data_IF_264103273011
#
_entry.id   IF_264103273011
#
_cell.length_a   1.000
_cell.length_b   1.000
_cell.length_c   1.000
_cell.angle_alpha   90.00
_cell.angle_beta   90.00
_cell.angle_gamma   90.00
#
_symmetry.space_group_name_H-M   'P 1'
#
loop_
_entity.id
_entity.type
_entity.pdbx_description
1 polymer ?
#
# COMPACT_ATOMS: atom_id res chain seq x y z
N UNK A 1 10.09 6.85 15.96
CA UNK A 1 9.74 7.18 14.66
C UNK A 1 10.72 6.00 13.81
N UNK A 2 10.07 5.86 12.82
CA UNK A 2 10.85 4.69 12.61
C UNK A 2 10.77 4.82 10.46
N UNK A 3 11.72 4.50 9.61
CA UNK A 3 11.51 4.79 8.27
C UNK A 3 11.53 3.11 8.03
N UNK A 4 10.65 3.01 6.98
CA UNK A 4 10.37 1.57 6.36
C UNK A 4 10.37 1.45 4.70
N UNK A 5 11.40 0.91 4.07
CA UNK A 5 11.53 1.33 2.96
C UNK A 5 11.03 -0.33 2.36
N UNK A 6 11.57 -0.55 1.19
CA UNK A 6 11.41 -1.98 0.41
C UNK A 6 12.66 -2.20 -0.44
N UNK A 7 12.90 -3.55 -0.05
CA UNK A 7 14.28 -4.20 -1.09
C UNK A 7 13.55 -5.36 -1.68
N UNK A 8 14.09 -4.85 -3.13
CA UNK A 8 13.61 -5.51 -4.78
C UNK A 8 14.56 -6.72 -4.97
N UNK A 9 15.88 -6.82 -4.07
CA UNK A 9 17.02 -8.03 -4.13
C UNK A 9 16.44 -9.51 -4.51
N UNK A 10 16.56 -10.20 -5.21
CA UNK A 10 15.81 -11.31 -5.30
C UNK A 10 16.58 -12.46 -4.41
N UNK A 11 17.64 -12.27 -3.39
CA UNK A 11 17.88 -12.85 -2.21
C UNK A 11 18.50 -12.56 -1.18
N UNK A 12 17.13 -11.10 -1.38
CA UNK A 12 16.87 -10.48 0.34
C UNK A 12 15.82 -9.07 0.86
N UNK A 13 14.88 -9.76 -0.92
CA UNK A 13 13.54 -9.33 -0.82
C UNK A 13 12.77 -9.38 0.44
N UNK A 14 12.15 -7.75 0.42
CA UNK A 14 11.34 -7.99 1.49
C UNK A 14 11.19 -6.01 1.97
N UNK A 15 10.64 -5.99 3.34
CA UNK A 15 10.91 -4.71 3.95
C UNK A 15 11.79 -4.30 5.19
N UNK A 16 12.43 -3.41 5.51
CA UNK A 16 13.34 -3.19 5.83
C UNK A 16 12.73 -1.77 7.05
N UNK A 17 12.89 -2.22 8.16
CA UNK A 17 13.21 -1.05 8.79
C UNK A 17 14.11 -0.54 9.25
N UNK A 18 14.22 0.68 9.34
CA UNK A 18 14.77 1.71 10.23
C UNK A 18 14.87 2.33 11.56
N UNK A 19 16.00 2.94 11.91
CA UNK A 19 15.69 3.76 13.09
C UNK A 19 16.06 5.17 12.18
N UNK A 20 16.05 6.17 13.41
CA UNK A 20 16.26 7.63 12.24
C UNK A 20 18.01 7.78 12.26
N UNK A 21 18.98 7.01 12.68
CA UNK A 21 20.12 6.72 12.80
C UNK A 21 20.66 6.21 11.38
N UNK A 22 19.45 5.70 10.59
CA UNK A 22 19.69 4.72 9.55
C UNK A 22 20.17 3.32 9.70
N UNK A 23 20.45 2.73 11.04
CA UNK A 23 20.33 1.28 11.49
C UNK A 23 19.47 0.29 11.07
N UNK A 24 19.31 -0.90 10.42
CA UNK A 24 18.12 -1.91 10.30
C UNK A 24 18.10 -2.02 11.66
N UNK A 25 16.67 -2.32 12.17
CA UNK A 25 16.49 -2.72 13.12
C UNK A 25 15.42 -3.98 13.43
N UNK A 26 14.86 -4.00 12.03
CA UNK A 26 13.83 -5.36 12.02
C UNK A 26 13.55 -5.42 10.41
N UNK A 27 13.63 -6.62 10.37
CA UNK A 27 13.38 -7.15 8.55
C UNK A 27 11.92 -8.33 8.72
N UNK A 28 11.21 -7.95 7.18
CA UNK A 28 10.39 -9.16 6.61
C UNK A 28 10.40 -9.65 5.34
N UNK A 29 10.17 -10.96 5.02
CA UNK A 29 10.52 -11.51 4.01
C UNK A 29 9.06 -10.96 3.14
N UNK A 30 9.43 -10.39 2.08
CA UNK A 30 8.02 -10.21 1.39
C UNK A 30 8.95 -10.56 -0.64
N UNK A 31 8.46 -11.13 -1.31
CA UNK A 31 9.40 -11.53 -2.41
C UNK A 31 8.53 -10.18 -4.00
N UNK A 32 9.70 -9.78 -3.84
CA UNK A 32 9.82 -8.65 -4.65
C UNK A 32 8.77 -7.24 -4.26
N UNK A 33 8.77 -7.14 -3.32
CA UNK A 33 8.20 -5.73 -2.50
C UNK A 33 8.69 -4.69 -3.10
N UNK A 34 7.27 -3.80 -3.93
CA UNK A 34 7.77 -2.77 -4.87
C UNK A 34 6.23 -1.66 -4.33
N UNK A 35 7.18 -0.64 -3.72
CA UNK A 35 6.74 0.56 -3.16
C UNK A 35 6.09 -0.03 -1.22
N UNK A 36 5.71 1.21 -0.45
CA UNK A 36 5.35 0.90 0.50
C UNK A 36 5.28 2.01 0.97
N UNK A 37 3.96 2.14 1.40
CA UNK A 37 2.83 3.22 2.10
C UNK A 37 2.51 3.24 2.83
N UNK A 38 2.21 4.49 4.40
CA UNK A 38 1.66 3.89 5.76
C UNK A 38 0.51 4.82 5.66
N UNK A 39 -0.91 4.66 6.55
CA UNK A 39 -1.41 5.21 6.84
C UNK A 39 -1.89 5.23 8.64
N UNK A 40 -2.03 6.30 9.40
CA UNK A 40 -2.11 6.52 10.79
C UNK A 40 -3.89 6.15 11.05
N UNK A 41 -3.95 5.81 12.22
CA UNK A 41 -5.33 5.14 12.95
C UNK A 41 -6.16 4.53 12.16
N UNK A 42 -6.46 3.41 11.89
CA UNK A 42 -7.21 2.74 10.84
C UNK A 42 -7.35 1.55 12.37
N UNK A 43 -8.84 1.29 12.41
CA UNK A 43 -9.54 0.42 13.10
C UNK A 43 -9.39 -0.83 12.62
N UNK A 44 -8.64 -1.74 13.76
CA UNK A 44 -8.42 -2.84 13.75
C UNK A 44 -8.85 -3.73 15.40
N UNK A 45 -9.46 -4.89 15.01
CA UNK A 45 -9.83 -5.16 16.35
C UNK A 45 -10.52 -5.01 18.21
N UNK A 46 -10.67 -3.97 17.28
CA UNK A 46 -11.29 -2.88 18.60
C UNK A 46 -10.30 -1.70 19.24
N UNK A 47 -9.23 -1.97 18.47
CA UNK A 47 -7.56 -1.09 18.35
C UNK A 47 -7.72 -0.21 17.53
N UNK A 48 -6.72 0.88 17.84
CA UNK A 48 -6.60 2.11 16.57
C UNK A 48 -5.01 1.79 16.21
N UNK A 49 -4.53 1.38 15.34
CA UNK A 49 -3.58 0.68 14.79
C UNK A 49 -2.66 1.53 13.45
N UNK A 50 -1.18 1.61 13.22
CA UNK A 50 -0.68 2.53 11.98
C UNK A 50 -0.64 1.19 10.84
N UNK A 51 -1.29 1.33 9.98
CA UNK A 51 -1.19 0.48 8.87
C UNK A 51 -0.16 1.03 7.65
N UNK A 52 0.54 -0.24 7.55
CA UNK A 52 1.24 -0.22 5.96
C UNK A 52 1.14 -1.49 4.81
N UNK A 53 1.15 -0.88 4.05
CA UNK A 53 0.92 -1.58 2.85
C UNK A 53 2.16 -1.98 1.54
N UNK A 54 2.39 -2.78 1.24
CA UNK A 54 3.14 -3.15 -0.08
C UNK A 54 2.68 -3.85 -1.28
N UNK A 55 2.78 -3.45 -2.22
CA UNK A 55 2.80 -4.64 -3.56
C UNK A 55 3.53 -5.63 -3.82
N UNK A 56 3.35 -6.96 -3.78
CA UNK A 56 4.53 -7.87 -4.25
C UNK A 56 3.92 -8.30 -5.59
N UNK A 57 5.44 -8.10 -5.85
CA UNK A 57 5.03 -8.60 -7.55
C UNK A 57 5.20 -9.95 -8.43
N UNK A 58 5.59 -10.80 -7.28
CA UNK A 58 6.01 -12.00 -8.04
C UNK A 58 4.58 -13.25 -7.68
N UNK A 59 3.43 -13.11 -6.61
CA UNK A 59 1.99 -13.36 -6.18
C UNK A 59 1.11 -12.34 -7.03
N UNK A 60 1.20 -11.15 -7.37
CA UNK A 60 0.63 -10.03 -7.36
C UNK A 60 -0.74 -10.17 -6.55
N UNK A 61 0.04 -9.92 -5.29
CA UNK A 61 -0.58 -9.56 -4.36
C UNK A 61 -0.69 -8.34 -2.95
N UNK A 62 -1.02 -7.92 -2.11
CA UNK A 62 -1.27 -6.89 -1.26
C UNK A 62 -0.81 -7.45 -0.01
N UNK A 63 0.25 -6.76 0.45
CA UNK A 63 0.91 -7.13 1.60
C UNK A 63 0.54 -6.12 2.67
N UNK A 64 -0.11 -6.39 3.37
CA UNK A 64 -0.73 -6.10 4.99
C UNK A 64 -0.59 -5.46 6.29
N UNK A 65 -0.06 -4.79 6.74
CA UNK A 65 1.22 -4.59 8.15
C UNK A 65 0.44 -4.02 9.19
N UNK A 66 0.57 -4.21 10.33
CA UNK A 66 0.31 -2.96 11.07
C UNK A 66 1.77 -3.06 11.82
N UNK A 67 1.72 -1.60 12.40
CA UNK A 67 3.44 -1.38 13.43
C UNK A 67 3.27 -1.74 14.68
N UNK A 68 4.11 -2.62 14.92
CA UNK A 68 4.13 -2.83 16.23
C UNK A 68 5.34 -1.69 16.88
N UNK A 69 4.78 -0.93 17.44
CA UNK A 69 5.64 -0.06 18.37
C UNK A 69 6.14 -0.14 19.34
N UNK A 70 6.42 -1.10 20.04
CA UNK A 70 6.66 -1.76 21.28
C UNK A 70 7.83 -2.57 20.84
N UNK A 71 7.53 -3.16 19.63
CA UNK A 71 9.13 -4.42 19.04
C UNK A 71 9.48 -3.61 18.44
N UNK A 72 9.05 -2.45 17.70
CA UNK A 72 9.90 -1.52 16.48
C UNK A 72 9.44 -2.37 15.27
N UNK A 73 8.90 -3.38 15.12
CA UNK A 73 8.72 -4.16 13.77
C UNK A 73 7.39 -4.32 13.40
N UNK A 74 7.20 -5.26 12.11
CA UNK A 74 5.56 -5.19 11.07
C UNK A 74 5.17 -6.61 11.37
N UNK A 75 3.89 -6.65 11.64
CA UNK A 75 2.90 -7.38 11.48
C UNK A 75 2.08 -8.00 10.55
N UNK A 76 2.19 -8.95 10.04
CA UNK A 76 1.34 -9.63 9.08
C UNK A 76 -0.25 -9.47 9.76
N UNK A 77 -1.44 -8.72 9.51
CA UNK A 77 -2.39 -8.41 9.61
C UNK A 77 -3.41 -9.27 8.76
N UNK A 78 -3.08 -9.48 7.47
CA UNK A 78 -3.70 -9.67 6.56
C UNK A 78 -4.78 -11.02 6.83
N UNK A 79 -6.05 -10.92 6.56
CA UNK A 79 -6.93 -12.14 6.81
C UNK A 79 -6.99 -13.31 5.90
N UNK A 80 -6.14 -12.78 4.46
CA UNK A 80 -6.12 -14.40 3.54
C UNK A 80 -4.77 -13.49 2.59
N UNK A 81 -4.25 -14.22 1.58
CA UNK A 81 -3.70 -13.62 0.11
C UNK A 81 -4.37 -12.98 -0.05
N UNK A 82 -4.11 -11.72 -0.61
CA UNK A 82 -5.20 -10.70 -0.73
C UNK A 82 -4.41 -10.72 -2.87
N UNK A 83 -5.18 -11.01 -3.15
CA UNK A 83 -4.72 -11.11 -4.97
C UNK A 83 -5.75 -9.88 -5.30
N UNK A 84 -4.36 -9.39 -5.83
CA UNK A 84 -5.28 -8.29 -6.96
C UNK A 84 -5.22 -8.53 -8.31
N UNK A 85 -6.14 -7.92 -9.13
CA UNK A 85 -6.28 -8.61 -11.01
C UNK A 85 -5.48 -8.19 -11.43
N UNK A 86 -4.24 -7.71 -11.54
CA UNK A 86 -3.54 -6.62 -12.29
C UNK A 86 -2.22 -7.21 -11.55
N UNK A 87 -1.21 -6.79 -12.87
CA UNK A 87 0.11 -7.14 -12.58
C UNK A 87 0.89 -6.01 -11.71
N UNK A 88 1.02 -5.99 -10.53
CA UNK A 88 1.54 -5.06 -9.46
C UNK A 88 2.91 -4.89 -9.89
N UNK A 89 3.07 -3.06 -10.10
CA UNK A 89 3.77 -2.37 -10.65
C UNK A 89 4.12 -1.51 -9.58
N UNK A 90 3.27 -0.65 -9.34
CA UNK A 90 3.49 0.17 -8.39
C UNK A 90 2.28 0.19 -7.28
N UNK A 91 2.32 0.86 -6.08
CA UNK A 91 1.58 1.10 -5.25
C UNK A 91 1.16 2.16 -4.48
N UNK A 92 0.47 2.99 -3.90
CA UNK A 92 0.13 3.62 -2.52
C UNK A 92 -1.18 3.65 -1.70
N UNK A 93 -1.22 4.13 -0.69
CA UNK A 93 -2.95 4.16 -0.12
C UNK A 93 -3.29 5.87 -0.08
N UNK A 94 -4.68 5.76 0.07
CA UNK A 94 -5.30 6.78 0.43
C UNK A 94 -5.86 6.37 1.60
N UNK A 95 -6.26 7.58 2.65
CA UNK A 95 -7.12 7.92 3.35
C UNK A 95 -8.18 8.96 3.22
N UNK A 96 -9.07 8.64 3.25
CA UNK A 96 -10.64 9.63 3.63
C UNK A 96 -10.36 10.25 4.67
N UNK A 97 -9.68 11.59 4.85
CA UNK A 97 -9.86 12.08 6.29
C UNK A 97 -11.72 12.23 6.99
N UNK A 98 -12.68 12.54 6.40
CA UNK A 98 -13.80 12.56 6.95
C UNK A 98 -14.59 11.41 6.86
N UNK A 99 -14.27 10.13 6.10
CA UNK A 99 -15.19 9.07 6.83
C UNK A 99 -14.15 8.14 7.37
N UNK A 100 -12.55 8.16 7.69
CA UNK A 100 -12.18 7.46 7.99
C UNK A 100 -11.52 6.16 7.49
N UNK A 101 -12.00 5.76 6.47
CA UNK A 101 -12.01 4.88 5.59
C UNK A 101 -10.41 5.00 4.59
N UNK A 102 -9.55 3.79 4.72
CA UNK A 102 -8.62 3.25 3.88
C UNK A 102 -8.33 2.16 2.59
N UNK A 103 -7.83 2.83 1.71
CA UNK A 103 -7.61 2.05 0.29
C UNK A 103 -6.51 1.70 -0.21
N UNK A 104 -5.92 0.67 -0.17
CA UNK A 104 -4.32 0.73 -1.24
C UNK A 104 -5.13 0.31 -2.87
N UNK A 105 -4.08 1.41 -3.39
CA UNK A 105 -4.19 1.61 -4.81
C UNK A 105 -3.19 0.82 -5.41
N UNK A 106 -3.27 0.12 -6.26
CA UNK A 106 -2.15 -0.87 -7.05
C UNK A 106 -2.17 -0.44 -8.70
N UNK A 107 -1.31 -0.36 -9.13
CA UNK A 107 -1.26 0.14 -11.11
C UNK A 107 -0.30 -0.90 -11.39
N UNK A 108 -0.50 -1.17 -12.88
CA UNK A 108 0.19 -1.45 -13.61
C UNK A 108 1.25 -0.67 -14.97
N UNK A 109 2.15 -1.79 -16.08
CA UNK A 109 2.38 -1.56 -16.81
C UNK A 109 1.84 -0.75 -18.15
N UNK A 110 0.66 -1.81 -17.91
CA UNK A 110 -0.46 -1.57 -18.91
C UNK A 110 -1.42 -0.58 -18.96
N UNK A 111 -1.04 0.77 -17.55
CA UNK A 111 -1.97 1.67 -17.55
C UNK A 111 -3.33 1.01 -16.68
N UNK A 112 -3.44 0.08 -16.23
CA UNK A 112 -4.67 -0.81 -15.42
C UNK A 112 -4.05 -0.11 -13.82
N UNK A 113 -5.24 0.89 -13.21
CA UNK A 113 -5.43 0.74 -11.69
C UNK A 113 -6.10 -0.05 -11.02
N UNK A 114 -6.11 -0.64 -10.13
CA UNK A 114 -6.95 -1.37 -8.79
C UNK A 114 -7.04 -0.24 -7.48
N UNK A 115 -8.17 -0.26 -6.90
CA UNK A 115 -8.61 0.38 -5.90
C UNK A 115 -9.13 -0.28 -4.76
N UNK A 116 -8.22 -0.65 -3.44
CA UNK A 116 -8.87 -1.70 -2.29
C UNK A 116 -9.19 -1.25 -1.21
N UNK A 117 -10.77 -1.07 -0.74
CA UNK A 117 -10.96 -1.24 0.41
C UNK A 117 -10.81 -1.85 1.15
N UNK A 118 -9.97 -1.32 2.60
CA UNK A 118 -9.24 -2.02 3.66
C UNK A 118 -10.03 -1.88 4.63
N UNK A 119 -10.36 -3.18 5.20
CA UNK A 119 -11.47 -3.31 6.62
C UNK A 119 -10.71 -4.35 7.46
N UNK A 120 -11.00 -4.11 8.49
CA UNK A 120 -11.28 -5.38 9.62
C UNK A 120 -12.19 -6.08 9.14
N UNK A 121 -12.25 -7.25 9.14
CA UNK A 121 -13.02 -8.67 8.35
C UNK A 121 -14.53 -8.96 9.99
N UNK A 122 -13.63 -8.48 11.06
CA UNK A 122 -14.18 -8.42 12.71
C UNK A 122 -13.91 -9.42 13.56
N UNK A 123 -12.56 -9.76 12.80
CA UNK A 123 -11.08 -11.19 13.37
C UNK A 123 -10.38 -10.47 14.24
N UNK A 124 -9.92 -9.12 13.48
CA UNK A 124 -9.08 -8.08 14.16
C UNK A 124 -7.78 -8.50 12.70
N UNK A 125 -7.82 -9.06 11.65
CA UNK A 125 -7.46 -9.10 10.75
C UNK A 125 -7.93 -8.01 9.83
N UNK A 126 -7.08 -7.75 8.55
CA UNK A 126 -7.60 -6.50 7.18
C UNK A 126 -8.09 -8.06 6.07
N UNK A 127 -8.95 -7.43 5.77
CA UNK A 127 -9.59 -8.10 4.41
C UNK A 127 -9.44 -6.36 3.12
N UNK A 128 -9.56 -6.89 2.34
CA UNK A 128 -10.01 -6.51 1.16
C UNK A 128 -11.13 -6.24 -0.09
N UNK A 129 -11.37 -5.37 -0.39
CA UNK A 129 -12.25 -5.62 -1.38
C UNK A 129 -12.13 -4.22 -2.63
N UNK A 130 -12.08 -4.95 -4.01
CA UNK A 130 -12.15 -3.87 -5.31
C UNK A 130 -13.07 -3.18 -4.87
N UNK A 131 -12.97 -1.68 -5.15
CA UNK A 131 -14.26 -0.59 -5.46
C UNK A 131 -14.21 0.22 -6.47
N UNK A 132 -13.21 0.19 -6.79
CA UNK A 132 -12.62 0.76 -8.23
C UNK A 132 -11.60 0.42 -9.26
N UNK A 133 -11.76 0.41 -10.65
CA UNK A 133 -10.41 0.31 -11.56
C UNK A 133 -11.04 1.71 -12.16
N UNK A 134 -9.26 2.04 -13.07
CA UNK A 134 -9.11 3.24 -13.91
C UNK A 134 -7.72 2.18 -14.80
N UNK A 135 -8.20 2.96 -16.24
CA UNK A 135 -7.39 2.83 -17.57
C UNK A 135 -6.80 4.37 -17.85
N UNK A 136 -5.54 4.04 -17.57
CA UNK A 136 -4.58 4.82 -18.03
C UNK A 136 -4.06 4.73 -19.07
N UNK A 137 -3.48 5.84 -20.51
CA UNK A 137 -2.56 5.16 -21.30
C UNK A 137 -1.43 4.88 -20.34
N UNK A 138 -0.78 4.24 -20.98
CA UNK A 138 0.65 4.27 -21.06
C UNK A 138 1.19 3.12 -19.42
N UNK A 139 2.40 3.31 -19.68
CA UNK A 139 3.44 2.56 -18.29
C UNK A 139 3.32 3.30 -16.95
N UNK A 140 2.57 2.82 -16.07
CA UNK A 140 2.38 3.54 -15.17
C UNK A 140 3.51 2.74 -13.28
N UNK A 141 4.01 3.43 -12.61
CA UNK A 141 4.45 3.41 -11.56
C UNK A 141 4.23 3.90 -10.08
N UNK A 142 4.84 4.90 -9.97
CA UNK A 142 4.50 5.72 -8.81
C UNK A 142 3.23 6.36 -8.47
N UNK A 143 2.61 6.32 -7.19
CA UNK A 143 1.94 6.88 -6.72
C UNK A 143 1.97 8.05 -5.63
N UNK A 144 0.77 8.50 -5.38
CA UNK A 144 0.43 9.37 -4.16
C UNK A 144 -0.44 9.64 -4.15
N UNK A 145 -1.75 9.80 -3.16
CA UNK A 145 -2.18 10.46 -2.44
C UNK A 145 -2.58 11.54 -1.41
N UNK A 146 -2.91 12.87 -1.83
CA UNK A 146 -3.29 13.40 -0.85
C UNK A 146 -4.63 13.60 0.00
N UNK A 147 -4.62 12.58 1.12
CA UNK A 147 -5.72 12.44 2.17
C UNK A 147 -5.86 13.58 2.17
N UNK A 148 -5.71 14.73 2.74
CA UNK A 148 -6.90 16.44 3.17
C UNK A 148 -7.31 16.53 1.72
N UNK A 149 -6.68 17.16 0.78
CA UNK A 149 -7.47 17.39 -0.38
C UNK A 149 -7.77 16.27 -1.12
N UNK A 150 -8.39 15.20 -0.71
CA UNK A 150 -8.98 14.42 -1.60
C UNK A 150 -8.55 13.93 -3.28
N UNK A 151 -7.13 13.98 -3.33
CA UNK A 151 -6.34 13.61 -5.01
C UNK A 151 -5.18 12.66 -4.72
N UNK A 152 -5.76 11.55 -6.15
CA UNK A 152 -4.22 10.39 -6.31
C UNK A 152 -4.07 10.89 -7.33
N UNK A 153 -2.60 11.03 -7.17
CA UNK A 153 -1.68 11.38 -8.50
C UNK A 153 -0.85 9.81 -8.41
N UNK A 154 -0.74 10.01 -10.15
CA UNK A 154 0.11 8.72 -11.02
C UNK A 154 0.86 8.94 -11.71
N UNK A 155 2.02 8.39 -12.00
CA UNK A 155 3.10 8.58 -12.51
C UNK A 155 3.00 7.88 -14.18
N UNK A 156 3.05 8.66 -15.11
CA UNK A 156 3.20 7.35 -16.25
C UNK A 156 4.66 7.85 -16.89
N UNK A 157 5.89 6.77 -16.49
CA UNK A 157 6.70 6.85 -17.00
C UNK A 157 7.40 7.26 -18.30
N UNK A 158 6.72 6.60 -19.37
CA UNK A 158 6.88 6.77 -20.62
C UNK A 158 6.89 8.31 -21.35
N UNK A 159 5.95 8.86 -20.76
CA UNK A 159 5.61 10.13 -21.14
C UNK A 159 6.51 11.49 -20.27
N UNK A 160 6.62 10.54 -19.00
CA UNK A 160 6.95 11.83 -17.87
C UNK A 160 5.67 12.44 -17.49
N UNK A 161 4.52 12.16 -17.33
CA UNK A 161 2.86 12.68 -17.13
C UNK A 161 2.93 12.23 -16.01
N UNK A 162 1.95 13.18 -14.78
CA UNK A 162 1.41 12.90 -13.76
C UNK A 162 -0.04 13.38 -13.84
N UNK A 163 -0.83 12.09 -13.77
CA UNK A 163 -2.07 12.38 -13.74
C UNK A 163 -2.63 12.11 -12.17
N UNK A 164 -3.76 13.47 -12.53
CA UNK A 164 -4.68 13.59 -11.20
C UNK A 164 -6.25 13.04 -11.29
N UNK A 165 -6.75 12.63 -10.53
CA UNK A 165 -7.68 11.83 -10.03
C UNK A 165 -8.15 12.40 -8.86
N UNK A 166 -9.61 12.75 -8.48
CA UNK A 166 -10.12 12.29 -7.02
C UNK A 166 -9.41 11.06 -6.69
N UNK A 167 -9.18 10.84 -5.38
CA UNK A 167 -8.82 9.75 -4.69
C UNK A 167 -9.96 8.66 -4.22
N UNK A 168 -11.34 9.52 -3.88
CA UNK A 168 -12.47 8.25 -3.19
C UNK A 168 -12.69 7.77 -4.38
N UNK A 169 -13.17 6.50 -4.84
CA UNK A 169 -14.32 5.93 -5.65
C UNK A 169 -15.17 6.09 -5.91
N UNK A 170 -15.87 7.16 -5.95
CA UNK A 170 -17.01 7.71 -5.85
C UNK A 170 -16.37 8.62 -6.92
N UNK A 171 -15.31 9.69 -6.97
CA UNK A 171 -15.24 10.76 -7.70
C UNK A 171 -14.55 10.33 -9.34
#
# INVERSE_FOLDING_TARGET
SLIIGTDKDENSAGLRVYDLSGNQIYETEIEKANNVDIRYGFKLGGDTVDIVTTGERTSNTLGVFKIDSDNRSLVNVAAREIIVGITVYGSCMYKNVYTGEVYAIVNDKEGNVEQYKLFDNGSGLVDASLVRTLKLPGKLEGCVADDLLGYLYIGEEDKGIIWKYGASPSD
#
